data_IF_848484594673
#
_entry.id   IF_848484594673
#
_cell.length_a   1.000
_cell.length_b   1.000
_cell.length_c   1.000
_cell.angle_alpha   90.00
_cell.angle_beta   90.00
_cell.angle_gamma   90.00
#
_symmetry.space_group_name_H-M   'P 1'
#
loop_
_entity.id
_entity.type
_entity.pdbx_description
1 polymer ?
#
# COMPACT_ATOMS: atom_id res chain seq x y z
N UNK A 1 13.50 -13.57 39.90
CA UNK A 1 12.62 -14.56 38.81
C UNK A 1 11.72 -14.06 38.05
N UNK A 2 10.94 -12.83 38.07
CA UNK A 2 9.78 -13.44 37.54
C UNK A 2 9.81 -12.05 36.33
N UNK A 3 10.73 -11.44 36.49
CA UNK A 3 11.32 -10.55 35.32
C UNK A 3 11.31 -11.14 33.94
N UNK A 4 12.00 -12.35 33.96
CA UNK A 4 11.52 -12.87 32.47
C UNK A 4 10.73 -13.01 31.93
N UNK A 5 9.46 -13.35 32.37
CA UNK A 5 8.26 -13.58 31.94
C UNK A 5 8.05 -12.62 31.08
N UNK A 6 8.56 -11.08 31.27
CA UNK A 6 8.15 -9.89 30.38
C UNK A 6 9.12 -9.61 29.30
N UNK A 7 9.91 -10.64 29.19
CA UNK A 7 10.86 -10.76 27.75
C UNK A 7 10.60 -11.95 27.12
N UNK A 8 9.98 -12.97 27.18
CA UNK A 8 8.99 -13.50 26.72
C UNK A 8 7.72 -12.82 25.83
N UNK A 9 7.15 -11.38 26.07
CA UNK A 9 6.25 -11.25 25.87
C UNK A 9 6.43 -10.33 24.41
N UNK A 10 7.71 -10.14 24.57
CA UNK A 10 7.94 -8.76 22.89
C UNK A 10 8.53 -10.22 21.84
N UNK A 11 7.34 -10.63 21.69
CA UNK A 11 7.92 -10.78 20.27
C UNK A 11 6.54 -10.33 19.33
N UNK A 12 7.98 -9.74 18.19
CA UNK A 12 7.75 -8.65 17.41
C UNK A 12 7.17 -9.53 16.39
N UNK A 13 6.11 -9.82 15.79
CA UNK A 13 5.37 -10.89 14.84
C UNK A 13 6.10 -10.13 13.24
N UNK A 14 6.61 -10.48 12.69
CA UNK A 14 7.00 -10.33 11.40
C UNK A 14 6.12 -10.08 10.60
N UNK A 15 5.43 -9.08 10.61
CA UNK A 15 4.03 -8.59 9.83
C UNK A 15 4.52 -7.70 8.51
N UNK A 16 3.99 -8.93 7.26
CA UNK A 16 4.59 -7.89 6.41
C UNK A 16 3.34 -6.93 5.89
N UNK A 17 3.78 -5.71 5.99
CA UNK A 17 2.28 -4.55 5.64
C UNK A 17 2.34 -4.85 4.43
N UNK A 18 0.72 -4.76 4.31
CA UNK A 18 0.35 -4.40 2.76
C UNK A 18 0.13 -2.96 2.56
N UNK A 19 -0.06 -1.94 1.44
CA UNK A 19 -0.18 -0.49 1.23
C UNK A 19 -0.67 -0.16 0.01
N UNK A 20 -1.92 0.55 0.53
CA UNK A 20 -2.56 0.59 -0.99
C UNK A 20 -2.55 2.35 -1.17
N UNK A 21 -2.33 2.65 -2.11
CA UNK A 21 -2.08 4.38 -2.62
C UNK A 21 -2.71 4.42 -3.55
N UNK A 22 -3.57 5.24 -3.26
CA UNK A 22 -3.95 5.89 -4.78
C UNK A 22 -3.33 7.15 -5.45
N UNK A 23 -2.46 6.86 -6.48
CA UNK A 23 -1.54 7.76 -7.28
C UNK A 23 -2.27 8.84 -7.67
N UNK A 24 -4.05 9.37 -7.61
CA UNK A 24 -4.69 10.39 -8.58
C UNK A 24 -3.75 11.59 -7.67
N UNK A 25 -4.63 12.57 -8.61
CA UNK A 25 -4.04 13.98 -7.57
C UNK A 25 -4.50 14.33 -6.43
N UNK A 26 -4.20 15.25 -5.82
CA UNK A 26 -4.87 15.31 -4.38
C UNK A 26 -6.33 16.17 -4.31
N UNK A 27 -6.60 16.94 -5.82
CA UNK A 27 -7.52 16.95 -5.34
C UNK A 27 -9.15 16.18 -5.38
N UNK A 28 -8.44 14.91 -6.69
CA UNK A 28 -9.43 13.60 -6.68
C UNK A 28 -9.74 13.33 -5.30
N UNK A 29 -8.34 12.87 -4.81
CA UNK A 29 -8.95 12.05 -3.11
C UNK A 29 -9.65 12.66 -2.73
N UNK A 30 -9.73 14.46 -2.46
CA UNK A 30 -10.57 14.90 -1.67
C UNK A 30 -11.96 14.74 -1.84
N UNK A 31 -12.09 14.42 -3.38
CA UNK A 31 -13.37 14.67 -4.03
C UNK A 31 -13.96 13.40 -3.39
N UNK A 32 -13.26 12.45 -3.41
CA UNK A 32 -14.03 10.72 -3.45
C UNK A 32 -12.85 10.01 -3.16
N UNK A 33 -12.34 9.00 -2.08
CA UNK A 33 -11.03 8.77 -1.48
C UNK A 33 -11.82 7.00 -1.25
N UNK A 34 -10.88 6.30 -1.19
CA UNK A 34 -11.08 5.07 -0.91
C UNK A 34 -10.53 4.83 0.86
N UNK A 35 -11.30 4.25 2.20
CA UNK A 35 -10.61 4.09 3.22
C UNK A 35 -9.44 3.17 3.07
N UNK A 36 -8.48 3.26 4.35
CA UNK A 36 -7.25 3.12 4.52
C UNK A 36 -6.01 2.86 3.15
N UNK A 37 -6.36 3.91 2.82
CA UNK A 37 -5.24 4.24 1.19
C UNK A 37 -4.33 5.53 1.51
N UNK A 38 -3.30 5.60 1.23
CA UNK A 38 -2.94 6.63 1.18
C UNK A 38 -2.23 7.88 -0.02
N UNK A 39 -2.41 8.99 -0.11
CA UNK A 39 -2.77 9.64 -1.52
C UNK A 39 -1.01 9.75 -1.62
N UNK A 40 -0.57 9.25 -2.81
CA UNK A 40 0.42 9.86 -3.05
C UNK A 40 0.33 10.27 -4.87
N UNK A 41 0.65 11.37 -5.11
CA UNK A 41 1.04 11.35 -6.89
C UNK A 41 1.44 10.56 -7.19
N UNK A 42 1.50 10.00 -8.66
CA UNK A 42 2.57 9.30 -9.13
C UNK A 42 3.85 9.34 -9.46
N UNK A 43 3.95 10.88 -9.46
CA UNK A 43 5.03 10.87 -9.98
C UNK A 43 5.87 11.27 -9.10
N UNK A 44 5.41 11.35 -7.38
CA UNK A 44 6.18 11.74 -6.44
C UNK A 44 6.27 10.29 -5.45
N UNK A 45 5.81 8.85 -6.33
CA UNK A 45 5.93 7.92 -5.86
C UNK A 45 7.22 7.48 -4.73
N UNK A 46 8.31 7.98 -5.07
CA UNK A 46 9.58 6.94 -4.67
C UNK A 46 9.82 7.83 -3.38
N UNK A 47 8.51 8.49 -3.20
CA UNK A 47 8.62 9.10 -1.50
C UNK A 47 8.54 8.17 -0.66
N UNK A 48 8.13 6.96 -1.10
CA UNK A 48 8.08 5.72 -0.08
C UNK A 48 9.30 5.41 0.43
N UNK A 49 10.09 5.23 -0.46
CA UNK A 49 11.52 4.83 0.24
C UNK A 49 11.96 5.05 1.43
N UNK A 50 11.17 6.19 1.91
CA UNK A 50 11.92 6.69 3.56
C UNK A 50 10.96 5.94 4.37
N UNK A 51 9.87 4.88 4.11
CA UNK A 51 9.07 4.30 5.04
C UNK A 51 8.41 3.12 4.72
N UNK A 52 8.54 2.85 3.46
CA UNK A 52 8.11 1.55 3.25
C UNK A 52 9.43 0.62 2.33
N UNK A 53 9.81 -0.38 3.16
CA UNK A 53 10.62 -1.20 2.81
C UNK A 53 10.28 -1.65 1.36
N UNK A 54 11.61 -2.60 0.68
CA UNK A 54 11.88 -3.04 -1.01
C UNK A 54 10.86 -4.38 -0.56
N UNK A 55 10.92 -5.65 0.17
CA UNK A 55 10.00 -6.16 0.49
C UNK A 55 8.11 -6.32 0.83
N UNK A 56 8.02 -5.46 0.94
CA UNK A 56 6.61 -4.73 1.69
C UNK A 56 5.92 -4.50 0.30
N UNK A 57 4.22 -5.51 0.50
CA UNK A 57 3.25 -5.18 -0.43
C UNK A 57 2.97 -3.98 -0.76
N UNK A 58 2.96 -3.55 -1.95
CA UNK A 58 2.25 -2.25 -2.27
C UNK A 58 1.49 -2.22 -3.23
N UNK A 59 0.09 -1.95 -3.02
CA UNK A 59 -0.65 -1.79 -4.00
C UNK A 59 -1.24 -0.52 -4.48
N UNK A 60 -1.41 -0.48 -6.06
CA UNK A 60 -1.19 0.95 -6.56
C UNK A 60 -2.86 1.29 -7.38
N UNK A 61 -3.53 2.59 -7.17
CA UNK A 61 -4.50 2.38 -8.46
C UNK A 61 -4.74 4.44 -8.63
N UNK A 62 -5.54 4.08 -9.85
CA UNK A 62 -5.38 5.92 -9.82
C UNK A 62 -6.83 5.50 -10.61
N UNK A 63 -7.22 6.67 -11.47
CA UNK A 63 -8.66 6.93 -12.06
C UNK A 63 -8.79 5.48 -13.02
N UNK A 64 -7.94 5.02 -13.72
CA UNK A 64 -7.99 4.00 -15.21
C UNK A 64 -6.85 3.05 -15.13
N UNK A 65 -5.78 3.16 -13.99
CA UNK A 65 -5.01 2.47 -14.37
C UNK A 65 -3.67 2.73 -14.72
N UNK A 66 -4.07 3.76 -15.48
CA UNK A 66 -2.77 4.40 -16.40
C UNK A 66 -1.52 4.71 -15.67
N UNK A 67 -2.09 5.86 -14.88
CA UNK A 67 -1.17 6.49 -13.79
C UNK A 67 -0.11 5.53 -12.62
N UNK A 68 -1.52 4.54 -12.56
CA UNK A 68 -0.69 3.62 -11.27
C UNK A 68 0.04 2.68 -12.05
N UNK A 69 -0.09 2.72 -13.13
CA UNK A 69 1.33 1.89 -13.86
C UNK A 69 2.60 2.21 -14.17
N UNK A 70 2.64 3.89 -14.59
CA UNK A 70 3.88 4.68 -14.21
C UNK A 70 4.35 4.40 -12.80
N UNK A 71 3.87 4.92 -12.28
CA UNK A 71 4.47 4.53 -10.67
C UNK A 71 5.23 3.12 -10.45
N UNK A 72 4.12 2.31 -10.51
CA UNK A 72 4.14 1.18 -10.50
C UNK A 72 6.13 0.45 -11.16
N UNK A 73 6.04 0.98 -12.73
CA UNK A 73 7.22 0.88 -13.29
C UNK A 73 8.52 1.67 -12.63
N UNK A 74 8.10 2.79 -12.05
CA UNK A 74 9.18 3.33 -11.36
C UNK A 74 9.94 3.12 -9.90
N UNK A 75 8.75 1.82 -8.91
CA UNK A 75 8.78 1.72 -7.94
C UNK A 75 10.03 0.05 -7.85
N UNK A 76 8.96 -0.56 -9.50
CA UNK A 76 10.45 -1.84 -9.64
C UNK A 76 11.44 -1.46 -10.20
N UNK A 77 11.57 -0.42 -10.58
CA UNK A 77 13.04 -0.11 -11.17
C UNK A 77 13.81 0.44 -9.77
N UNK A 78 13.46 0.86 -8.93
CA UNK A 78 13.91 0.97 -7.27
C UNK A 78 13.79 0.23 -6.36
N UNK A 79 13.70 -1.32 -7.08
CA UNK A 79 13.91 -2.25 -6.54
C UNK A 79 12.32 -3.14 -5.15
N UNK A 80 11.44 -2.68 -5.97
CA UNK A 80 10.45 -3.00 -4.90
C UNK A 80 9.87 -3.98 -5.92
N UNK A 81 9.83 -5.21 -5.01
CA UNK A 81 9.26 -6.62 -5.58
C UNK A 81 8.03 -7.33 -5.07
N UNK A 82 7.63 -6.47 -5.07
CA UNK A 82 5.78 -6.88 -4.68
C UNK A 82 4.81 -5.70 -4.72
N UNK A 83 4.67 -5.53 -6.25
CA UNK A 83 4.03 -3.86 -6.42
C UNK A 83 2.84 -4.97 -7.07
N UNK A 84 1.97 -4.19 -7.08
CA UNK A 84 0.70 -4.52 -7.85
C UNK A 84 -0.20 -3.17 -8.52
N UNK A 85 -0.38 -3.00 -9.71
CA UNK A 85 -1.45 -2.18 -10.24
C UNK A 85 -2.95 -2.92 -10.29
N UNK A 86 -3.63 -2.37 -9.23
CA UNK A 86 -4.74 -2.69 -9.15
C UNK A 86 -6.42 -2.41 -9.48
N UNK A 87 -5.42 -1.21 -11.07
CA UNK A 87 -6.91 -0.79 -11.62
C UNK A 87 -6.88 0.82 -11.26
N UNK A 88 -8.48 1.15 -12.29
CA UNK A 88 -9.24 2.45 -12.01
C UNK A 88 -9.49 2.03 -10.34
N UNK A 89 -10.52 3.04 -10.22
CA UNK A 89 -10.91 3.57 -8.46
C UNK A 89 -11.66 2.53 -8.30
N UNK A 90 -12.82 2.50 -9.35
CA UNK A 90 -14.25 1.09 -8.71
C UNK A 90 -13.31 -0.12 -8.47
N UNK A 91 -12.23 -0.80 -9.33
CA UNK A 91 -11.90 -1.92 -9.03
C UNK A 91 -11.08 -2.03 -7.98
N UNK A 92 -10.24 -0.52 -7.61
CA UNK A 92 -9.68 -0.54 -6.35
C UNK A 92 -10.53 -0.51 -4.90
N UNK A 93 -11.87 -0.41 -5.48
CA UNK A 93 -12.86 0.00 -4.35
C UNK A 93 -12.85 -1.60 -3.75
N UNK A 94 -13.51 -2.62 -4.71
CA UNK A 94 -13.58 -3.92 -4.75
C UNK A 94 -12.82 -4.96 -4.55
N UNK A 95 -11.55 -4.65 -4.92
CA UNK A 95 -10.43 -5.38 -4.81
C UNK A 95 -10.18 -5.13 -3.32
N UNK A 96 -9.73 -3.86 -2.28
CA UNK A 96 -9.74 -3.52 -1.06
C UNK A 96 -10.77 -4.02 -0.68
N UNK A 97 -11.39 -3.67 -0.26
CA UNK A 97 -13.26 -4.37 0.66
C UNK A 97 -12.79 -5.91 0.69
N UNK A 98 -12.62 -6.35 -0.50
CA UNK A 98 -12.25 -7.99 -0.55
C UNK A 98 -10.99 -8.34 0.26
N UNK A 99 -9.81 -7.20 -0.19
CA UNK A 99 -8.81 -8.28 0.84
C UNK A 99 -9.06 -7.62 2.65
N UNK A 100 -9.50 -6.62 2.93
CA UNK A 100 -9.90 -6.61 4.07
C UNK A 100 -11.06 -7.90 4.41
N UNK A 101 -11.81 -7.68 4.45
CA UNK A 101 -12.29 -9.11 4.40
C UNK A 101 -12.11 -10.00 4.89
N UNK A 102 -11.32 -11.09 4.05
CA UNK A 102 -10.19 -11.78 3.89
C UNK A 102 -9.74 -12.16 4.85
N UNK A 103 -9.13 -11.18 5.66
CA UNK A 103 -8.34 -10.84 6.38
C UNK A 103 -8.90 -10.88 8.16
N UNK A 104 -10.33 -10.91 8.27
CA UNK A 104 -11.08 -10.92 9.24
C UNK A 104 -11.13 -12.09 9.64
N UNK A 105 -11.56 -13.05 8.79
CA UNK A 105 -11.67 -14.81 8.54
C UNK A 105 -10.44 -15.16 9.12
#
# INVERSE_FOLDING_TARGET
GFLFSLVSLIWAEIIFAEIFIDVRTSEEYKVASIDNTLNIEWQDILQIQESVKKDESVYLFCRSGNRSEKAKQLLLDAGYNKVVNIGGFKDAESFIDKFLSNKQN
#
